data_IF_712936271104
#
_entry.id   IF_712936271104
#
_cell.length_a   1.000
_cell.length_b   1.000
_cell.length_c   1.000
_cell.angle_alpha   90.00
_cell.angle_beta   90.00
_cell.angle_gamma   90.00
#
_symmetry.space_group_name_H-M   'P 1'
#
loop_
_entity.id
_entity.type
_entity.pdbx_description
1 polymer ?
#
# COMPACT_ATOMS: atom_id res chain seq x y z
N UNK A 1 -6.38 -33.96 -4.23
CA UNK A 1 -7.63 -34.50 -5.02
C UNK A 1 -7.35 -36.05 -5.48
N UNK A 2 -7.26 -37.00 -5.57
CA UNK A 2 -7.17 -38.24 -6.08
C UNK A 2 -7.47 -39.46 -5.15
N UNK A 3 -8.54 -39.94 -4.37
CA UNK A 3 -8.89 -41.34 -3.65
C UNK A 3 -9.98 -41.86 -3.66
N UNK A 4 -10.84 -41.74 -3.74
CA UNK A 4 -12.19 -42.50 -4.42
C UNK A 4 -12.15 -43.21 -5.59
N UNK A 5 -11.98 -42.66 -6.18
CA UNK A 5 -11.49 -42.89 -7.61
C UNK A 5 -10.34 -43.93 -8.34
N UNK A 6 -9.20 -44.25 -7.73
CA UNK A 6 -8.21 -44.78 -7.45
C UNK A 6 -7.99 -46.36 -6.82
N UNK A 7 -8.65 -46.56 -6.39
CA UNK A 7 -8.12 -48.09 -5.76
C UNK A 7 -9.71 -48.71 -5.27
N UNK A 8 -10.18 -50.29 -6.06
CA UNK A 8 -11.20 -50.99 -5.76
C UNK A 8 -11.89 -51.38 -4.36
N UNK A 9 -11.59 -50.54 -3.14
CA UNK A 9 -11.73 -51.10 -1.68
C UNK A 9 -13.14 -50.17 -1.52
N UNK A 10 -13.66 -49.42 -2.84
CA UNK A 10 -14.78 -48.62 -2.46
C UNK A 10 -16.44 -49.53 -2.23
N UNK A 11 -16.62 -50.55 -2.76
CA UNK A 11 -17.12 -51.67 -3.37
C UNK A 11 -17.60 -52.64 -2.42
N UNK A 12 -16.12 -53.26 -1.69
CA UNK A 12 -16.25 -54.00 -0.36
C UNK A 12 -16.81 -53.33 0.78
N UNK A 13 -16.48 -52.14 1.01
CA UNK A 13 -16.91 -51.06 2.30
C UNK A 13 -18.48 -50.52 1.87
N UNK A 14 -19.10 -50.69 0.93
CA UNK A 14 -20.43 -50.58 0.70
C UNK A 14 -21.29 -51.43 0.83
N UNK A 15 -20.89 -52.89 0.33
CA UNK A 15 -21.55 -53.80 1.17
C UNK A 15 -21.51 -54.45 2.27
N UNK A 16 -20.41 -54.23 3.27
CA UNK A 16 -20.02 -54.28 4.46
C UNK A 16 -21.11 -53.45 5.29
N UNK A 17 -20.89 -52.10 5.04
CA UNK A 17 -22.05 -50.94 5.59
C UNK A 17 -23.16 -51.86 5.26
N UNK A 18 -24.03 -51.46 4.31
CA UNK A 18 -25.38 -51.84 3.84
C UNK A 18 -25.64 -53.27 4.43
N UNK A 19 -24.96 -54.20 4.22
CA UNK A 19 -25.39 -55.70 4.99
C UNK A 19 -25.31 -55.51 6.43
N UNK A 20 -24.53 -54.67 6.97
CA UNK A 20 -24.44 -53.86 8.76
C UNK A 20 -25.56 -52.98 9.33
N UNK A 21 -26.38 -52.72 7.54
CA UNK A 21 -27.49 -51.66 8.22
C UNK A 21 -28.64 -52.26 8.27
N UNK A 22 -29.09 -53.32 7.58
CA UNK A 22 -30.00 -54.49 7.13
C UNK A 22 -30.06 -55.27 8.30
N UNK A 23 -28.98 -55.46 9.26
CA UNK A 23 -29.02 -56.68 10.25
C UNK A 23 -29.69 -55.77 11.16
N UNK A 24 -29.22 -54.18 11.34
CA UNK A 24 -29.52 -53.19 12.16
C UNK A 24 -31.36 -53.47 12.29
N UNK A 25 -31.98 -53.57 11.01
CA UNK A 25 -33.26 -53.17 11.03
C UNK A 25 -33.41 -52.59 9.90
N UNK A 26 -32.46 -51.69 8.97
CA UNK A 26 -33.21 -50.82 7.70
C UNK A 26 -33.29 -51.22 6.63
N UNK A 27 -34.27 -50.47 5.89
CA UNK A 27 -34.74 -50.92 4.31
C UNK A 27 -33.02 -50.63 3.70
N UNK A 28 -33.15 -51.76 2.79
CA UNK A 28 -31.83 -52.32 2.36
C UNK A 28 -32.06 -50.70 0.91
N UNK A 29 -33.16 -50.70 0.45
CA UNK A 29 -32.76 -49.27 -0.29
C UNK A 29 -32.39 -48.06 0.34
N UNK A 30 -32.86 -47.82 1.45
CA UNK A 30 -32.32 -46.75 2.24
C UNK A 30 -31.01 -46.85 2.26
N UNK A 31 -30.33 -48.09 3.08
CA UNK A 31 -28.96 -48.04 3.47
C UNK A 31 -28.04 -47.56 1.64
N UNK A 32 -28.59 -48.16 0.72
CA UNK A 32 -27.76 -47.94 -0.30
C UNK A 32 -27.92 -46.53 -0.45
N UNK A 33 -28.87 -45.76 -0.72
CA UNK A 33 -29.05 -44.47 -0.76
C UNK A 33 -27.81 -43.50 -0.12
N UNK A 34 -27.60 -43.67 1.19
CA UNK A 34 -26.92 -43.19 2.38
C UNK A 34 -25.69 -43.85 2.02
N UNK A 35 -25.41 -44.94 1.34
CA UNK A 35 -23.74 -45.15 0.99
C UNK A 35 -23.37 -44.12 -0.34
N UNK A 36 -24.57 -44.02 -1.43
CA UNK A 36 -24.22 -43.07 -2.25
C UNK A 36 -24.66 -41.86 -2.12
N UNK A 37 -24.79 -41.24 -1.30
CA UNK A 37 -24.51 -39.81 -0.87
C UNK A 37 -23.18 -39.22 -0.49
N UNK A 38 -22.68 -40.57 1.06
CA UNK A 38 -21.39 -40.85 1.32
C UNK A 38 -20.03 -40.57 0.64
N UNK A 39 -20.63 -41.47 -0.98
CA UNK A 39 -19.96 -41.61 -1.85
C UNK A 39 -19.77 -40.25 -2.93
N UNK A 40 -21.06 -39.22 -3.13
CA UNK A 40 -20.86 -37.78 -3.40
C UNK A 40 -20.38 -37.14 -2.95
N UNK A 41 -20.05 -36.70 -1.80
CA UNK A 41 -19.47 -36.07 -0.84
C UNK A 41 -18.25 -36.64 -0.37
N UNK A 42 -17.57 -37.46 -0.63
CA UNK A 42 -16.15 -38.31 -1.08
C UNK A 42 -15.52 -37.38 -1.79
N UNK A 43 -15.91 -36.72 -2.91
CA UNK A 43 -15.45 -35.96 -3.44
C UNK A 43 -15.12 -34.23 -3.17
N UNK A 44 -15.46 -34.03 -2.55
CA UNK A 44 -15.38 -32.20 -1.70
C UNK A 44 -15.57 -32.33 0.33
N UNK A 45 -15.63 -33.54 0.45
CA UNK A 45 -15.44 -33.26 2.13
C UNK A 45 -14.07 -32.72 2.22
N UNK A 46 -14.14 -31.76 3.33
CA UNK A 46 -12.92 -31.35 3.84
C UNK A 46 -12.54 -31.22 5.53
N UNK A 47 -11.52 -31.86 5.97
CA UNK A 47 -11.18 -32.03 7.33
C UNK A 47 -12.10 -30.77 8.23
N UNK A 48 -12.26 -31.29 8.92
CA UNK A 48 -13.40 -30.19 10.36
C UNK A 48 -12.17 -29.97 11.02
N UNK A 49 -11.52 -30.68 11.96
CA UNK A 49 -10.98 -30.35 12.63
C UNK A 49 -9.71 -29.11 11.93
N UNK A 50 -9.30 -29.40 10.68
CA UNK A 50 -8.31 -28.21 9.76
C UNK A 50 -9.08 -26.84 9.51
N UNK A 51 -10.77 -27.15 9.51
CA UNK A 51 -11.71 -25.73 8.78
C UNK A 51 -11.56 -25.36 10.21
N UNK A 52 -11.84 -25.84 11.16
CA UNK A 52 -12.16 -25.21 12.71
C UNK A 52 -10.90 -24.32 13.25
N UNK A 53 -10.02 -25.39 13.14
CA UNK A 53 -8.69 -24.12 13.16
C UNK A 53 -8.29 -22.86 12.77
N UNK A 54 -8.58 -23.22 11.25
CA UNK A 54 -8.79 -21.84 10.44
C UNK A 54 -10.13 -20.63 10.72
N UNK A 55 -10.88 -21.42 11.19
CA UNK A 55 -12.05 -20.25 11.45
C UNK A 55 -11.95 -19.83 12.72
N UNK A 56 -11.31 -20.59 14.02
CA UNK A 56 -10.65 -19.67 14.98
C UNK A 56 -10.08 -18.42 14.87
N UNK A 57 -8.98 -18.63 14.24
CA UNK A 57 -7.90 -17.63 13.81
C UNK A 57 -8.57 -16.39 12.57
N UNK A 58 -9.48 -17.03 11.93
CA UNK A 58 -10.31 -15.68 11.09
C UNK A 58 -11.23 -15.09 12.59
N UNK A 59 -11.90 -15.79 13.37
CA UNK A 59 -12.86 -15.55 13.97
C UNK A 59 -12.07 -14.18 15.08
N UNK A 60 -11.06 -14.80 15.79
CA UNK A 60 -10.15 -14.25 16.41
C UNK A 60 -9.53 -12.21 15.37
N UNK A 61 -9.66 -12.68 14.67
CA UNK A 61 -9.00 -11.47 13.72
C UNK A 61 -10.03 -10.41 13.57
N UNK A 62 -11.45 -11.17 12.71
CA UNK A 62 -12.45 -10.50 12.81
C UNK A 62 -13.02 -9.70 13.94
N UNK A 63 -12.72 -10.01 15.02
CA UNK A 63 -13.24 -9.50 16.65
C UNK A 63 -12.17 -8.74 16.79
N UNK A 64 -11.00 -9.00 16.55
CA UNK A 64 -9.76 -7.95 16.87
C UNK A 64 -10.26 -6.56 15.74
N UNK A 65 -10.69 -6.63 15.01
CA UNK A 65 -11.08 -5.69 13.55
C UNK A 65 -12.13 -4.89 14.47
N UNK A 66 -13.52 -5.60 14.69
CA UNK A 66 -14.39 -4.90 15.21
C UNK A 66 -14.55 -4.28 16.05
N UNK A 67 -13.21 -4.57 17.14
CA UNK A 67 -13.42 -3.81 18.47
C UNK A 67 -12.22 -3.75 19.00
N UNK A 68 -10.59 -3.22 18.17
CA UNK A 68 -9.67 -2.82 17.99
C UNK A 68 -8.79 -2.72 16.63
N UNK A 69 -9.47 -1.98 15.60
CA UNK A 69 -8.99 -1.59 14.69
C UNK A 69 -7.66 -0.91 14.63
N UNK A 70 -7.48 -0.15 15.47
CA UNK A 70 -6.41 0.98 15.79
C UNK A 70 -5.03 -0.20 15.79
N UNK A 71 -5.39 -0.93 17.00
CA UNK A 71 -4.58 -1.79 17.17
C UNK A 71 -3.88 -3.23 15.88
N UNK A 72 -5.04 -3.10 15.59
CA UNK A 72 -5.10 -4.72 14.37
C UNK A 72 -4.41 -3.90 13.09
N UNK A 73 -4.88 -2.81 13.25
CA UNK A 73 -4.15 -1.91 11.97
C UNK A 73 -2.73 -1.83 12.10
N UNK A 74 -2.28 -1.40 13.34
CA UNK A 74 -0.56 -1.00 13.94
C UNK A 74 -0.04 -2.60 13.61
N UNK A 75 -1.12 -3.30 14.11
CA UNK A 75 0.10 -5.02 14.24
C UNK A 75 0.08 -5.40 12.45
N UNK A 76 -0.85 -5.23 12.01
CA UNK A 76 -0.76 -5.47 10.16
C UNK A 76 0.60 -4.44 9.65
N UNK A 77 0.35 -3.17 9.90
CA UNK A 77 1.97 -2.47 9.40
C UNK A 77 3.05 -3.06 9.61
N UNK A 78 3.07 -3.56 11.26
CA UNK A 78 4.72 -4.17 12.11
C UNK A 78 4.89 -5.31 11.76
N UNK A 79 4.11 -5.90 10.70
CA UNK A 79 3.80 -7.42 10.37
C UNK A 79 4.72 -7.55 8.92
N UNK A 80 4.34 -6.60 8.36
CA UNK A 80 4.95 -6.07 6.87
C UNK A 80 6.82 -6.92 6.83
N UNK A 81 6.80 -7.15 6.06
CA UNK A 81 6.17 -7.40 4.56
C UNK A 81 4.95 -9.02 4.46
N UNK A 82 4.03 -8.59 4.53
CA UNK A 82 2.45 -9.57 4.58
C UNK A 82 2.25 -9.55 3.44
N UNK A 83 1.43 -10.84 2.85
CA UNK A 83 1.14 -10.90 1.43
C UNK A 83 0.04 -10.62 0.92
N UNK A 84 -1.01 -9.92 1.53
CA UNK A 84 -2.02 -9.41 0.69
C UNK A 84 -2.10 -7.75 0.54
N UNK A 85 -2.64 -7.24 1.68
CA UNK A 85 -2.75 -6.02 1.74
C UNK A 85 -1.19 -4.99 1.68
N UNK A 86 -1.14 -3.70 0.81
CA UNK A 86 -0.27 -3.12 0.77
C UNK A 86 -0.82 -2.00 1.84
N UNK A 87 0.54 -1.13 2.80
CA UNK A 87 0.36 0.17 3.89
C UNK A 87 -0.71 0.60 3.82
N UNK A 88 -1.10 1.39 2.19
CA UNK A 88 -1.95 2.26 2.16
C UNK A 88 -3.75 2.02 2.40
N UNK A 89 -3.44 0.87 1.97
CA UNK A 89 -5.05 0.06 2.23
C UNK A 89 -5.32 -0.16 3.33
N UNK A 90 -3.99 -0.73 4.29
CA UNK A 90 -4.28 -1.01 5.68
C UNK A 90 -4.82 0.28 6.42
N UNK A 91 -4.10 1.64 6.40
CA UNK A 91 -4.07 2.60 6.61
C UNK A 91 -5.50 3.15 6.42
N UNK A 92 -5.80 3.17 5.22
CA UNK A 92 -7.21 3.88 4.70
C UNK A 92 -8.29 2.41 4.87
N UNK A 93 -8.19 1.35 5.18
CA UNK A 93 -9.74 0.58 5.86
C UNK A 93 -9.30 0.94 7.01
N UNK A 94 -8.16 1.07 8.15
CA UNK A 94 -8.36 1.83 9.41
C UNK A 94 -8.63 3.07 9.55
N UNK A 95 -8.60 4.20 8.52
CA UNK A 95 -9.18 5.38 8.71
C UNK A 95 -10.86 5.42 8.51
N UNK A 96 -11.03 4.52 7.40
CA UNK A 96 -12.35 3.93 7.22
C UNK A 96 -13.43 3.40 8.51
N UNK A 97 -12.85 2.38 9.36
CA UNK A 97 -13.15 2.00 10.48
C UNK A 97 -13.42 3.26 12.05
N UNK A 98 -12.79 4.75 11.28
CA UNK A 98 -12.93 5.68 12.36
C UNK A 98 -11.66 6.04 13.00
N UNK A 99 -10.54 5.23 13.22
CA UNK A 99 -9.36 5.40 13.20
C UNK A 99 -8.77 6.70 12.85
N UNK A 100 -8.02 7.34 13.77
CA UNK A 100 -7.51 8.57 13.61
C UNK A 100 -5.71 8.24 13.38
N UNK A 101 -5.63 8.26 12.22
CA UNK A 101 -3.88 7.57 11.28
C UNK A 101 -2.82 9.23 11.38
N UNK A 102 -2.37 9.43 12.02
CA UNK A 102 -1.21 10.67 12.50
C UNK A 102 0.23 9.84 11.49
N UNK A 103 0.72 10.81 11.10
CA UNK A 103 1.81 10.90 9.94
C UNK A 103 3.20 10.65 11.08
N UNK A 104 4.16 9.94 9.98
CA UNK A 104 5.38 9.77 10.91
C UNK A 104 6.09 11.05 11.03
N UNK A 105 6.65 11.61 12.73
CA UNK A 105 7.11 12.64 12.51
C UNK A 105 8.64 12.04 13.65
N UNK A 106 9.29 12.87 13.68
CA UNK A 106 10.86 12.87 14.13
C UNK A 106 10.34 12.94 15.72
N UNK A 107 9.73 14.02 16.36
CA UNK A 107 9.31 13.91 17.61
C UNK A 107 8.20 13.12 18.45
N UNK A 108 7.80 12.48 17.27
CA UNK A 108 6.81 11.22 18.03
C UNK A 108 7.13 9.76 17.60
N UNK A 109 7.09 9.52 16.47
CA UNK A 109 6.87 8.12 16.23
C UNK A 109 8.49 7.15 16.68
N UNK A 110 8.27 5.91 17.20
CA UNK A 110 8.89 5.01 16.71
C UNK A 110 9.52 4.33 15.71
N UNK A 111 9.92 3.38 15.95
CA UNK A 111 10.34 2.50 14.65
C UNK A 111 9.45 1.70 14.11
N UNK A 112 8.50 1.52 14.90
CA UNK A 112 7.66 0.50 14.83
C UNK A 112 6.40 1.55 14.55
N UNK A 113 5.01 1.40 14.02
CA UNK A 113 3.90 2.47 14.66
C UNK A 113 3.10 1.78 16.09
N UNK A 114 2.81 2.58 16.40
CA UNK A 114 2.28 3.15 17.94
C UNK A 114 1.11 3.29 17.74
N UNK A 115 0.21 3.38 18.98
CA UNK A 115 -0.72 3.61 19.66
C UNK A 115 -0.77 5.14 20.01
N UNK A 116 -1.02 6.48 20.19
CA UNK A 116 -1.40 7.50 20.55
C UNK A 116 -2.56 7.48 21.52
N UNK A 117 -2.84 8.02 23.18
CA UNK A 117 -4.27 8.23 23.20
C UNK A 117 -4.48 10.11 23.00
N UNK A 118 -5.57 9.94 22.56
CA UNK A 118 -6.04 10.95 22.10
C UNK A 118 -7.19 11.90 23.49
N UNK A 119 -6.86 11.70 24.04
CA UNK A 119 -7.83 12.39 25.36
C UNK A 119 -9.12 11.13 25.94
N UNK A 120 -9.76 12.29 26.46
CA UNK A 120 -10.85 11.16 27.05
C UNK A 120 -11.93 10.73 26.54
N UNK A 121 -12.47 9.29 26.85
CA UNK A 121 -13.47 9.01 25.97
C UNK A 121 -14.63 9.23 25.53
N UNK A 122 -14.90 9.15 24.37
CA UNK A 122 -16.28 9.06 23.87
C UNK A 122 -16.77 8.24 23.53
N UNK A 123 -17.69 7.32 24.06
CA UNK A 123 -18.17 5.80 23.90
C UNK A 123 -17.77 4.95 22.87
N UNK A 124 -16.55 4.47 23.31
CA UNK A 124 -15.61 3.29 22.43
C UNK A 124 -14.32 3.13 22.89
N UNK A 125 -13.55 1.87 23.54
CA UNK A 125 -13.01 1.16 23.74
C UNK A 125 -11.58 1.64 23.06
N UNK A 126 -11.89 1.57 21.91
CA UNK A 126 -10.28 1.92 21.20
C UNK A 126 -10.70 3.17 19.99
N UNK A 127 -11.37 3.88 19.96
CA UNK A 127 -11.62 5.71 19.30
C UNK A 127 -11.01 6.61 20.43
N UNK A 128 -10.57 5.90 21.51
CA UNK A 128 -9.59 7.26 22.64
C UNK A 128 -7.93 6.98 21.90
N UNK A 129 -7.46 5.92 21.12
CA UNK A 129 -6.47 5.93 20.51
C UNK A 129 -6.21 6.22 18.96
N UNK A 130 -4.72 6.65 18.44
CA UNK A 130 -4.52 7.33 17.27
C UNK A 130 -3.70 6.39 16.93
N UNK A 131 -3.63 5.98 15.73
CA UNK A 131 -2.26 5.06 15.01
C UNK A 131 -1.30 5.99 14.39
N UNK A 132 0.04 6.19 14.99
CA UNK A 132 0.73 6.57 14.59
C UNK A 132 1.47 6.02 13.72
N UNK A 133 1.78 6.53 12.45
CA UNK A 133 2.71 5.71 11.49
C UNK A 133 4.55 5.92 12.06
N UNK A 134 5.15 4.10 12.14
CA UNK A 134 6.13 4.52 12.70
C UNK A 134 7.31 4.86 11.27
N UNK A 135 8.43 5.55 11.89
CA UNK A 135 10.09 5.52 10.93
C UNK A 135 10.29 4.63 9.95
N UNK A 136 9.50 3.15 10.11
CA UNK A 136 10.19 2.14 9.20
C UNK A 136 9.22 2.44 8.14
N UNK A 137 7.85 3.36 7.84
CA UNK A 137 7.24 3.50 6.57
C UNK A 137 8.57 4.42 5.69
N UNK A 138 9.32 5.09 6.56
CA UNK A 138 10.27 5.69 5.18
C UNK A 138 10.81 4.83 4.53
N UNK A 139 10.78 5.55 3.08
CA UNK A 139 11.31 4.34 2.20
C UNK A 139 13.27 4.56 2.63
N UNK A 140 13.78 3.67 2.79
CA UNK A 140 15.24 3.52 2.64
C UNK A 140 15.76 4.46 3.73
N UNK A 141 15.16 4.55 5.28
CA UNK A 141 16.09 4.93 6.56
C UNK A 141 16.20 3.54 7.03
N UNK A 142 17.22 3.47 7.48
CA UNK A 142 17.88 2.07 8.26
C UNK A 142 17.26 2.60 10.03
N UNK A 143 16.57 1.47 10.12
CA UNK A 143 16.79 0.90 11.71
C UNK A 143 17.23 1.57 12.82
N UNK A 144 18.95 1.52 12.56
CA UNK A 144 19.65 1.93 13.37
C UNK A 144 20.03 3.52 13.94
N UNK A 145 19.20 4.39 12.45
CA UNK A 145 19.42 5.52 12.73
C UNK A 145 18.12 6.24 13.61
N UNK A 146 16.91 5.39 12.83
CA UNK A 146 15.82 5.38 14.03
C UNK A 146 16.07 5.42 15.32
N UNK A 147 16.80 4.05 15.66
CA UNK A 147 17.16 4.28 17.12
C UNK A 147 17.84 5.12 17.68
N UNK A 148 18.90 5.71 16.90
CA UNK A 148 19.58 7.00 17.27
C UNK A 148 19.05 8.41 17.66
N UNK A 149 18.05 8.16 16.74
CA UNK A 149 16.89 9.35 16.97
C UNK A 149 16.09 9.69 18.15
N UNK A 150 15.55 7.71 18.56
CA UNK A 150 14.62 7.73 19.54
C UNK A 150 15.32 7.64 20.85
N UNK A 151 16.51 7.39 20.80
CA UNK A 151 17.47 7.20 22.05
C UNK A 151 17.74 8.65 22.75
N UNK A 152 18.39 9.56 21.60
CA UNK A 152 19.12 11.30 21.85
C UNK A 152 17.47 12.06 22.37
N UNK A 153 15.94 11.40 21.60
CA UNK A 153 14.77 12.02 22.10
C UNK A 153 14.30 11.93 23.45
N UNK A 154 14.61 10.53 23.85
CA UNK A 154 14.79 10.16 25.43
C UNK A 154 15.58 10.84 26.04
N UNK A 155 16.32 11.04 25.91
CA UNK A 155 16.95 12.34 26.92
C UNK A 155 17.04 13.39 26.86
N UNK A 156 17.47 14.02 25.68
CA UNK A 156 17.63 15.48 25.47
C UNK A 156 15.95 16.13 24.90
N UNK A 157 14.96 15.15 25.07
CA UNK A 157 13.64 15.60 24.85
C UNK A 157 13.66 15.86 23.22
N UNK A 158 12.44 16.50 22.83
CA UNK A 158 11.99 17.21 21.60
C UNK A 158 13.27 17.75 20.58
N UNK A 159 13.55 17.66 19.58
CA UNK A 159 14.30 18.32 18.73
C UNK A 159 13.38 19.84 18.01
N UNK A 160 13.98 20.83 18.38
CA UNK A 160 13.34 22.25 17.96
C UNK A 160 14.19 22.19 16.62
N UNK A 161 14.67 22.52 15.92
CA UNK A 161 14.87 22.75 14.32
C UNK A 161 15.83 21.42 13.62
N UNK A 162 16.11 21.60 12.43
CA UNK A 162 16.69 20.22 11.78
C UNK A 162 18.34 20.24 11.92
N UNK A 163 18.97 21.05 12.29
CA UNK A 163 20.81 20.89 12.75
C UNK A 163 20.26 20.68 13.75
N UNK A 164 19.56 20.27 14.82
CA UNK A 164 19.65 19.48 16.32
C UNK A 164 19.50 18.14 15.74
N UNK A 165 19.09 17.42 15.17
CA UNK A 165 19.16 15.89 14.58
C UNK A 165 20.81 15.70 14.12
N UNK A 166 21.16 16.43 13.45
CA UNK A 166 22.90 16.31 13.35
C UNK A 166 23.87 16.46 14.71
N UNK A 167 23.69 17.45 15.04
CA UNK A 167 24.51 17.88 16.76
C UNK A 167 24.53 16.73 17.76
N UNK A 168 23.15 16.49 17.91
CA UNK A 168 22.28 15.53 18.91
C UNK A 168 22.25 14.18 18.77
N UNK A 169 21.64 14.00 17.83
CA UNK A 169 21.25 12.63 16.98
C UNK A 169 22.50 11.52 16.57
N UNK A 170 23.32 12.31 15.99
CA UNK A 170 24.34 12.23 15.00
C UNK A 170 23.70 11.57 13.79
N UNK A 171 22.97 12.00 12.61
CA UNK A 171 22.09 11.88 11.79
C UNK A 171 23.63 12.40 10.61
N UNK A 172 23.32 11.68 9.38
CA UNK A 172 23.83 12.38 8.45
C UNK A 172 23.09 13.09 7.56
N UNK A 173 23.17 14.00 6.89
CA UNK A 173 22.63 14.98 6.15
C UNK A 173 21.82 13.97 5.10
N UNK A 174 22.01 12.82 4.79
CA UNK A 174 21.26 12.21 3.56
C UNK A 174 20.35 11.63 4.45
N UNK A 175 19.92 11.30 5.76
CA UNK A 175 19.03 10.46 6.47
C UNK A 175 18.05 11.83 6.74
N UNK A 176 18.73 13.13 6.98
CA UNK A 176 17.78 14.22 7.30
C UNK A 176 17.16 14.41 5.79
N UNK A 177 17.56 14.51 5.01
CA UNK A 177 16.97 15.20 3.32
C UNK A 177 15.79 13.91 3.46
N UNK A 178 16.10 12.39 3.99
CA UNK A 178 15.16 11.24 3.88
C UNK A 178 13.88 11.98 4.68
N UNK A 179 14.02 11.98 5.81
CA UNK A 179 13.20 12.69 6.96
C UNK A 179 12.49 13.98 6.36
N UNK A 180 13.12 14.84 5.75
CA UNK A 180 12.30 15.72 5.02
C UNK A 180 11.24 15.71 3.93
N UNK A 181 11.88 14.69 3.00
CA UNK A 181 11.41 14.43 1.76
C UNK A 181 10.17 13.23 1.97
N UNK A 182 10.38 12.83 3.69
CA UNK A 182 8.93 12.04 4.06
C UNK A 182 8.31 13.05 5.17
N UNK A 183 8.36 14.30 5.14
CA UNK A 183 7.51 15.23 5.55
C UNK A 183 7.39 14.90 7.24
N UNK A 184 8.36 14.37 7.65
CA UNK A 184 8.60 14.00 9.07
C UNK A 184 8.75 15.20 10.27
N UNK A 185 8.66 16.46 9.79
CA UNK A 185 8.87 17.56 10.81
C UNK A 185 7.59 18.05 10.92
N UNK A 186 6.80 17.86 10.89
CA UNK A 186 5.46 18.05 11.16
C UNK A 186 5.22 18.92 12.74
N UNK A 187 5.89 18.41 13.98
CA UNK A 187 6.07 18.89 15.29
C UNK A 187 6.82 20.09 15.69
N UNK A 188 7.75 20.16 14.38
CA UNK A 188 8.22 21.64 14.56
C UNK A 188 7.68 22.73 13.29
N UNK A 189 6.70 22.25 13.01
CA UNK A 189 5.96 23.10 12.36
C UNK A 189 6.60 23.85 10.58
N UNK A 190 7.51 22.48 10.18
CA UNK A 190 8.30 22.73 8.58
C UNK A 190 7.52 22.50 7.58
N UNK A 191 7.24 23.08 7.16
CA UNK A 191 6.32 22.22 5.78
C UNK A 191 7.58 21.70 4.76
N UNK A 192 7.35 20.48 4.52
CA UNK A 192 8.40 19.61 3.58
C UNK A 192 9.36 20.72 2.70
N UNK A 193 8.85 21.06 1.59
CA UNK A 193 10.04 22.21 1.14
C UNK A 193 10.90 23.15 1.86
N UNK A 194 10.20 23.63 3.08
CA UNK A 194 11.23 24.55 3.89
C UNK A 194 12.37 23.42 4.76
N UNK A 195 11.42 22.28 5.22
CA UNK A 195 12.51 21.32 5.51
C UNK A 195 13.51 20.29 4.75
N UNK A 196 13.21 20.64 3.45
CA UNK A 196 14.37 20.47 2.54
C UNK A 196 15.28 21.09 1.90
N UNK A 197 14.83 22.31 2.12
CA UNK A 197 15.83 23.34 2.24
C UNK A 197 16.66 23.54 3.34
N UNK A 198 16.24 23.22 4.44
CA UNK A 198 17.08 23.19 5.61
C UNK A 198 18.42 21.91 6.12
N UNK A 199 17.48 20.84 5.39
CA UNK A 199 17.75 19.64 5.37
C UNK A 199 19.60 20.13 4.49
N UNK A 200 18.85 20.36 3.51
CA UNK A 200 20.41 20.48 2.00
C UNK A 200 21.38 21.35 2.83
N UNK A 201 20.97 21.98 3.49
CA UNK A 201 22.12 23.52 3.63
C UNK A 201 23.21 22.43 5.04
N UNK A 202 22.73 21.16 5.08
CA UNK A 202 23.54 20.86 5.89
C UNK A 202 25.04 20.34 5.51
N UNK A 203 25.97 20.48 5.74
CA UNK A 203 27.15 20.37 5.31
C UNK A 203 27.67 18.76 6.82
N UNK A 204 27.93 17.75 5.68
CA UNK A 204 28.32 16.57 6.04
C UNK A 204 29.91 16.47 7.19
N UNK A 205 30.45 17.21 6.54
CA UNK A 205 31.88 17.64 7.19
C UNK A 205 31.78 17.60 9.20
N UNK A 206 32.58 17.73 10.06
CA UNK A 206 32.40 17.69 11.16
C UNK A 206 32.81 18.82 11.47
N UNK A 207 32.49 19.86 12.45
CA UNK A 207 32.82 21.34 12.96
C UNK A 207 33.78 21.03 12.78
N UNK A 208 34.73 22.31 12.55
CA UNK A 208 35.77 23.07 12.40
C UNK A 208 36.88 22.92 14.08
N UNK A 209 38.08 22.85 14.19
CA UNK A 209 37.76 22.45 15.53
C UNK A 209 37.91 24.17 16.17
N UNK A 210 38.30 24.95 15.48
CA UNK A 210 38.29 26.64 15.71
C UNK A 210 36.55 26.53 16.79
N UNK A 211 35.40 25.97 15.88
CA UNK A 211 34.06 26.82 16.33
C UNK A 211 33.50 25.84 17.75
N UNK A 212 34.18 24.13 17.53
CA UNK A 212 33.74 23.16 18.27
C UNK A 212 34.63 23.98 19.80
N UNK A 213 36.12 24.94 20.13
CA UNK A 213 36.44 25.23 21.09
C UNK A 213 35.39 26.37 21.68
N UNK A 214 34.94 27.31 20.60
CA UNK A 214 34.26 28.37 20.95
C UNK A 214 32.46 28.00 21.54
N UNK A 215 32.44 26.82 21.05
CA UNK A 215 30.63 26.22 21.71
C UNK A 215 29.63 27.22 20.63
N UNK A 216 30.34 27.42 19.44
CA UNK A 216 29.60 28.70 18.16
C UNK A 216 29.74 27.31 17.15
N UNK A 217 28.68 27.57 16.50
CA UNK A 217 28.01 27.32 15.32
C UNK A 217 28.77 27.49 14.06
N UNK A 218 29.56 26.21 13.47
CA UNK A 218 29.93 26.21 11.96
C UNK A 218 29.66 27.27 11.01
N UNK A 219 28.10 26.87 11.31
CA UNK A 219 27.26 27.75 10.04
C UNK A 219 26.77 28.52 11.47
N UNK A 220 27.23 30.32 10.78
CA UNK A 220 25.89 31.25 10.83
C UNK A 220 24.98 31.12 10.64
N UNK A 221 23.57 31.36 11.64
CA UNK A 221 21.93 31.39 11.27
C UNK A 221 22.14 32.29 10.20
N UNK A 222 21.04 31.77 9.27
CA UNK A 222 20.76 32.62 8.21
C UNK A 222 20.24 34.14 8.77
N UNK A 223 20.30 35.05 7.84
CA UNK A 223 20.58 36.47 8.38
C UNK A 223 18.81 37.23 7.59
N UNK A 224 18.64 36.41 7.11
CA UNK A 224 17.07 35.93 7.22
C UNK A 224 16.34 34.91 6.45
N UNK A 225 15.50 34.54 7.30
CA UNK A 225 14.82 32.88 6.73
C UNK A 225 14.41 33.06 5.48
N UNK A 226 14.80 32.22 4.69
CA UNK A 226 14.22 32.33 3.02
C UNK A 226 12.83 31.03 3.24
N UNK A 227 11.94 32.36 2.88
CA UNK A 227 10.30 31.71 2.73
C UNK A 227 10.70 31.24 1.19
N UNK A 228 10.35 30.02 1.13
CA UNK A 228 10.09 29.33 0.03
C UNK A 228 8.17 29.37 -0.37
N UNK A 229 7.51 29.19 -1.46
CA UNK A 229 6.28 29.16 -1.86
C UNK A 229 5.64 27.92 -1.13
N UNK A 230 4.56 27.90 -1.01
CA UNK A 230 3.78 26.24 -0.22
C UNK A 230 3.78 25.51 -1.50
N UNK A 231 3.86 23.93 -1.23
CA UNK A 231 3.93 23.03 -1.78
C UNK A 231 2.27 22.92 -2.45
N UNK A 232 2.13 22.65 -3.62
CA UNK A 232 0.53 22.41 -4.09
C UNK A 232 0.43 20.64 -3.17
N UNK A 233 -1.08 20.55 -3.41
CA UNK A 233 -1.25 19.33 -2.33
C UNK A 233 -1.02 17.84 -3.12
N UNK A 234 -0.84 18.23 -4.96
CA UNK A 234 -0.75 17.13 -5.76
C UNK A 234 0.78 17.07 -5.61
N UNK A 235 1.64 17.74 -5.30
CA UNK A 235 2.96 17.25 -4.87
C UNK A 235 3.13 16.85 -3.71
N UNK A 236 2.83 17.42 -3.10
CA UNK A 236 2.68 16.91 -1.90
C UNK A 236 2.55 15.04 -1.89
N UNK A 237 1.26 14.72 -2.12
CA UNK A 237 0.80 13.35 -2.55
C UNK A 237 1.46 12.91 -3.19
N UNK A 238 2.25 13.18 -4.14
CA UNK A 238 3.17 12.31 -5.18
C UNK A 238 4.61 12.35 -4.48
N UNK A 239 4.79 13.21 -3.74
CA UNK A 239 6.23 12.78 -2.21
C UNK A 239 5.80 12.11 -1.60
N UNK A 240 4.58 12.11 -1.26
CA UNK A 240 4.22 10.55 0.13
C UNK A 240 3.95 9.52 -0.84
N UNK A 241 3.95 9.47 -1.84
CA UNK A 241 3.62 7.92 -2.44
C UNK A 241 5.27 7.41 -2.92
N UNK A 242 6.21 8.73 -2.73
CA UNK A 242 7.41 8.32 -3.23
C UNK A 242 7.97 7.76 -1.89
N UNK A 243 8.07 8.60 -0.94
CA UNK A 243 8.63 8.14 0.42
C UNK A 243 8.09 7.04 1.34
N UNK A 244 6.39 7.14 1.38
CA UNK A 244 6.37 6.14 2.37
C UNK A 244 5.19 5.27 1.70
N UNK A 245 4.89 5.41 0.26
CA UNK A 245 4.12 4.29 -0.29
C UNK A 245 2.52 4.64 -0.49
N UNK A 246 2.14 5.79 0.50
CA UNK A 246 1.04 6.12 1.11
C UNK A 246 0.83 7.66 1.28
N UNK A 247 -0.54 8.03 1.03
CA UNK A 247 -0.42 9.33 1.93
C UNK A 247 -1.66 9.63 2.28
N UNK A 248 -1.76 10.34 3.43
CA UNK A 248 -2.78 10.47 4.57
C UNK A 248 -3.82 11.63 3.99
N UNK A 249 -2.95 13.01 3.15
CA UNK A 249 -3.56 13.85 2.82
C UNK A 249 -4.99 13.94 1.50
N UNK A 250 -4.43 13.07 0.14
CA UNK A 250 -5.46 12.71 -0.63
C UNK A 250 -4.75 11.47 -1.36
N UNK A 251 -5.51 10.98 -1.81
CA UNK A 251 -5.79 9.93 -3.14
C UNK A 251 -4.84 10.43 -4.42
N UNK A 252 -4.24 9.78 -5.19
CA UNK A 252 -3.71 10.20 -6.40
C UNK A 252 -5.00 10.79 -7.51
N UNK A 253 -5.89 10.42 -7.23
CA UNK A 253 -7.36 10.08 -8.55
C UNK A 253 -8.14 11.16 -8.41
N UNK A 254 -7.87 11.62 -6.83
CA UNK A 254 -8.67 12.65 -6.51
C UNK A 254 -8.27 13.98 -7.02
N UNK A 255 -7.38 14.39 -7.55
CA UNK A 255 -6.74 15.51 -8.73
C UNK A 255 -7.20 15.24 -10.23
N UNK A 256 -6.81 13.63 -10.02
CA UNK A 256 -7.29 13.69 -12.19
C UNK A 256 -9.14 13.28 -11.94
N UNK A 257 -9.59 13.74 -11.00
CA UNK A 257 -11.41 13.39 -10.98
C UNK A 257 -11.91 14.40 -12.01
N UNK A 258 -11.94 15.67 -11.97
CA UNK A 258 -12.52 16.50 -12.66
C UNK A 258 -12.34 15.81 -14.24
N UNK A 259 -10.94 16.23 -14.93
CA UNK A 259 -10.60 15.08 -15.83
C UNK A 259 -11.82 13.90 -16.75
N UNK A 260 -11.12 13.01 -15.34
CA UNK A 260 -11.80 11.53 -15.64
C UNK A 260 -13.64 11.87 -15.71
N UNK A 261 -13.92 12.56 -15.01
CA UNK A 261 -15.77 12.84 -14.90
C UNK A 261 -15.83 13.07 -16.50
N UNK A 262 -15.16 13.99 -17.02
CA UNK A 262 -15.57 14.79 -18.22
C UNK A 262 -15.23 14.14 -19.29
N UNK A 263 -14.85 12.75 -19.31
CA UNK A 263 -14.34 11.55 -19.84
C UNK A 263 -15.86 10.67 -19.70
N UNK A 264 -16.07 10.84 -18.82
CA UNK A 264 -17.40 10.03 -18.69
C UNK A 264 -17.04 8.66 -17.30
N UNK A 265 -15.69 8.73 -17.11
CA UNK A 265 -15.45 7.74 -16.10
C UNK A 265 -16.21 7.98 -14.40
N UNK A 266 -16.37 6.72 -13.96
CA UNK A 266 -17.46 6.86 -12.80
C UNK A 266 -16.34 6.32 -11.49
N UNK A 267 -16.27 6.47 -10.32
CA UNK A 267 -16.42 6.38 -9.56
C UNK A 267 -16.88 4.75 -9.01
N UNK A 268 -15.40 4.25 -8.16
CA UNK A 268 -15.65 3.02 -7.58
C UNK A 268 -16.93 2.73 -6.68
N UNK A 269 -17.14 4.15 -5.62
CA UNK A 269 -18.50 3.78 -4.90
C UNK A 269 -19.38 3.99 -5.86
N UNK A 270 -19.66 4.36 -7.43
CA UNK A 270 -20.75 4.43 -8.16
C UNK A 270 -21.46 3.27 -8.99
N UNK A 271 -20.35 2.12 -8.50
CA UNK A 271 -20.60 1.09 -9.46
C UNK A 271 -21.79 0.17 -8.95
N UNK A 272 -21.96 0.26 -7.92
CA UNK A 272 -23.38 -0.42 -7.33
C UNK A 272 -24.51 0.23 -7.33
N UNK A 273 -24.80 1.34 -8.41
CA UNK A 273 -25.82 2.50 -8.64
C UNK A 273 -25.93 1.69 -10.00
N UNK A 274 -25.05 0.99 -11.02
CA UNK A 274 -25.06 1.01 -12.60
C UNK A 274 -25.93 -0.27 -12.64
N UNK A 275 -26.87 -0.08 -13.86
CA UNK A 275 -27.54 -1.29 -14.53
C UNK A 275 -26.84 -2.06 -14.43
N UNK A 276 -27.17 -3.68 -14.14
CA UNK A 276 -26.59 -4.77 -14.74
C UNK A 276 -25.90 -5.19 -16.07
N UNK A 277 -24.76 -5.34 -16.53
CA UNK A 277 -24.31 -5.37 -17.55
C UNK A 277 -24.15 -3.99 -18.43
N UNK A 278 -24.55 -3.41 -18.05
CA UNK A 278 -24.28 -1.69 -18.91
C UNK A 278 -22.69 -1.08 -18.76
N UNK A 279 -22.09 -0.88 -19.70
CA UNK A 279 -21.23 -0.77 -20.21
C UNK A 279 -20.62 0.35 -18.94
N UNK A 280 -19.59 0.74 -18.41
CA UNK A 280 -18.83 1.70 -17.97
C UNK A 280 -17.55 1.47 -17.75
N UNK A 281 -16.97 2.77 -17.89
CA UNK A 281 -15.52 3.13 -17.67
C UNK A 281 -15.20 3.68 -16.23
N UNK A 282 -14.03 2.59 -15.60
CA UNK A 282 -13.16 3.27 -14.28
C UNK A 282 -11.91 3.74 -14.79
N UNK A 283 -11.47 3.91 -13.67
CA UNK A 283 -10.11 4.39 -13.66
C UNK A 283 -9.41 3.92 -12.27
N UNK A 284 -8.22 3.73 -12.20
CA UNK A 284 -7.51 3.57 -11.02
C UNK A 284 -6.10 3.13 -10.54
N UNK A 285 -5.62 3.10 -9.62
CA UNK A 285 -4.86 2.86 -9.55
C UNK A 285 -4.40 1.43 -9.15
N UNK A 286 -3.28 0.47 -9.68
CA UNK A 286 -3.62 -0.72 -9.96
C UNK A 286 -2.91 -1.39 -8.78
N UNK A 287 -4.01 -2.32 -8.28
CA UNK A 287 -2.98 -2.45 -6.36
C UNK A 287 -2.76 -4.01 -6.46
N UNK A 288 -3.33 -4.92 -7.57
CA UNK A 288 -2.95 -6.57 -7.13
C UNK A 288 -3.64 -6.98 -8.89
N UNK A 289 -2.48 -8.12 -8.96
CA UNK A 289 -2.96 -8.62 -10.15
C UNK A 289 -2.47 -10.36 -9.95
N UNK A 290 -3.37 -11.15 -10.27
CA UNK A 290 -3.54 -12.15 -9.98
C UNK A 290 -3.96 -13.61 -11.21
N UNK A 291 -3.74 -14.60 -11.10
CA UNK A 291 -3.62 -15.16 -12.17
C UNK A 291 -3.40 -16.64 -11.75
N UNK A 292 -4.91 -16.83 -10.94
CA UNK A 292 -4.64 -18.40 -10.48
C UNK A 292 -5.11 -19.15 -11.11
N UNK A 293 -3.99 -20.11 -10.97
CA UNK A 293 -4.09 -21.76 -11.88
C UNK A 293 -4.98 -22.48 -12.12
N UNK A 294 -5.86 -22.32 -10.92
CA UNK A 294 -7.57 -23.45 -11.38
C UNK A 294 -8.65 -22.35 -12.46
N UNK A 295 -8.15 -21.01 -12.45
CA UNK A 295 -9.09 -20.23 -13.21
C UNK A 295 -8.96 -20.21 -15.20
N UNK A 296 -8.51 -21.29 -15.56
CA UNK A 296 -8.40 -21.64 -16.92
C UNK A 296 -7.58 -20.30 -17.83
N UNK A 297 -6.56 -19.48 -16.84
CA UNK A 297 -5.94 -18.33 -17.35
C UNK A 297 -6.45 -17.05 -17.32
N UNK A 298 -7.66 -17.11 -16.70
CA UNK A 298 -8.57 -15.79 -16.70
C UNK A 298 -7.44 -14.49 -15.57
N UNK A 299 -7.05 -13.39 -15.66
CA UNK A 299 -6.68 -12.85 -14.73
C UNK A 299 -7.48 -11.45 -14.01
N UNK A 300 -7.17 -11.63 -12.74
CA UNK A 300 -8.10 -10.50 -11.94
C UNK A 300 -6.87 -9.11 -11.62
N UNK A 301 -7.46 -8.30 -11.51
CA UNK A 301 -6.86 -7.00 -11.27
C UNK A 301 -7.93 -6.11 -10.07
N UNK A 302 -7.08 -5.66 -9.31
CA UNK A 302 -7.76 -4.96 -8.28
C UNK A 302 -7.51 -3.46 -8.60
N UNK A 303 -8.01 -2.67 -9.30
CA UNK A 303 -7.83 -0.86 -8.80
C UNK A 303 -8.54 -0.48 -7.92
N UNK A 304 -7.90 0.92 -7.45
CA UNK A 304 -7.88 1.70 -6.15
C UNK A 304 -8.21 3.20 -6.92
N UNK A 305 -9.36 3.39 -6.63
CA UNK A 305 -9.72 5.44 -6.65
C UNK A 305 -10.16 5.64 -5.08
N UNK A 306 -10.39 7.08 -5.45
CA UNK A 306 -10.19 7.82 -4.07
C UNK A 306 -11.59 7.75 -3.13
N UNK A 307 -12.51 6.36 -3.69
CA UNK A 307 -13.97 6.16 -3.22
C UNK A 307 -13.94 4.79 -3.18
N UNK A 308 -13.07 4.24 -3.56
CA UNK A 308 -13.27 2.15 -3.51
C UNK A 308 -12.23 1.75 -4.15
N UNK A 309 -12.36 0.48 -4.28
CA UNK A 309 -11.82 -0.74 -5.08
C UNK A 309 -12.57 -0.94 -5.64
N UNK A 310 -11.88 -1.75 -7.04
CA UNK A 310 -12.75 -2.08 -8.27
C UNK A 310 -12.15 -3.76 -8.84
N UNK A 311 -13.14 -4.58 -8.88
CA UNK A 311 -12.20 -5.70 -9.09
C UNK A 311 -12.84 -5.75 -10.25
N UNK A 312 -11.64 -5.87 -11.26
CA UNK A 312 -11.35 -6.12 -13.05
C UNK A 312 -11.39 -7.70 -13.14
N UNK A 313 -12.25 -8.46 -14.16
CA UNK A 313 -11.73 -9.43 -14.82
C UNK A 313 -11.47 -9.17 -16.15
N UNK A 314 -10.04 -9.96 -16.47
CA UNK A 314 -9.65 -9.22 -17.92
C UNK A 314 -9.47 -11.91 -18.10
N UNK A 315 -10.55 -11.79 -19.53
CA UNK A 315 -10.19 -12.86 -20.10
C UNK A 315 -9.18 -12.85 -20.45
N UNK A 316 -8.39 -14.72 -21.15
CA UNK A 316 -6.91 -14.83 -21.88
C UNK A 316 -6.58 -13.86 -22.77
N UNK A 317 -7.70 -14.26 -24.05
CA UNK A 317 -7.78 -13.16 -25.14
C UNK A 317 -7.67 -11.99 -25.46
N UNK A 318 -8.34 -11.33 -23.87
CA UNK A 318 -8.00 -10.05 -24.27
C UNK A 318 -6.69 -9.45 -22.99
N UNK A 319 -5.91 -10.56 -22.47
CA UNK A 319 -4.48 -10.22 -21.81
C UNK A 319 -3.93 -10.64 -22.92
N UNK A 320 -3.33 -11.32 -23.61
CA UNK A 320 -2.77 -11.73 -24.64
C UNK A 320 -2.64 -10.27 -25.30
N UNK A 321 -3.36 -9.59 -26.08
CA UNK A 321 -3.47 -8.25 -26.92
C UNK A 321 -3.19 -7.54 -26.25
N UNK A 322 -3.40 -7.18 -24.63
CA UNK A 322 -3.17 -6.32 -23.96
C UNK A 322 -2.25 -6.79 -22.71
N UNK A 323 -1.09 -7.05 -23.10
CA UNK A 323 -0.33 -8.00 -22.20
C UNK A 323 0.93 -6.75 -21.65
N UNK A 324 1.54 -5.54 -22.18
CA UNK A 324 1.79 -4.74 -22.25
C UNK A 324 0.95 -3.85 -20.54
N UNK A 325 -0.02 -3.54 -21.02
CA UNK A 325 -0.86 -2.71 -20.38
C UNK A 325 -1.29 -3.46 -19.16
N UNK A 326 -1.53 -4.92 -19.01
CA UNK A 326 -1.87 -5.81 -18.38
C UNK A 326 -0.52 -5.91 -17.21
N UNK A 327 0.51 -5.39 -17.89
CA UNK A 327 1.51 -6.13 -16.93
C UNK A 327 2.77 -4.70 -16.23
N UNK A 328 2.11 -3.83 -17.02
CA UNK A 328 3.19 -2.64 -16.70
C UNK A 328 2.31 -1.36 -16.27
N UNK A 329 0.93 -1.59 -16.22
CA UNK A 329 0.04 -0.19 -16.00
C UNK A 329 0.32 0.13 -14.52
N UNK A 330 0.11 1.61 -14.20
CA UNK A 330 0.22 1.35 -12.52
C UNK A 330 -1.30 2.48 -12.52
N UNK A 331 -1.61 3.44 -13.34
CA UNK A 331 -2.87 4.12 -13.61
C UNK A 331 -3.36 3.38 -14.85
N UNK A 332 -4.57 2.79 -14.37
CA UNK A 332 -5.56 2.30 -15.49
C UNK A 332 -6.61 2.31 -15.78
N UNK A 333 -6.97 2.74 -16.88
CA UNK A 333 -8.11 3.21 -17.39
C UNK A 333 -8.94 1.72 -17.94
N UNK A 334 -10.12 1.22 -17.68
CA UNK A 334 -10.87 0.26 -18.29
C UNK A 334 -11.92 0.48 -18.54
N UNK A 335 -12.41 0.08 -19.63
CA UNK A 335 -13.86 0.39 -20.27
C UNK A 335 -14.55 -1.28 -20.39
N UNK A 336 -15.37 -1.61 -19.61
CA UNK A 336 -16.32 -2.94 -19.19
C UNK A 336 -17.74 -2.89 -18.91
N UNK A 337 -18.21 -4.52 -18.72
CA UNK A 337 -19.57 -4.85 -18.40
C UNK A 337 -19.50 -4.42 -17.20
N UNK A 338 -20.76 -4.12 -16.25
CA UNK A 338 -20.44 -4.36 -14.98
C UNK A 338 -21.19 -5.70 -14.41
N UNK A 339 -21.03 -6.76 -13.45
CA UNK A 339 -21.49 -7.85 -13.46
C UNK A 339 -21.50 -7.85 -11.51
N UNK A 340 -22.56 -8.50 -11.13
CA UNK A 340 -23.01 -8.48 -9.83
C UNK A 340 -23.12 -10.01 -9.36
N UNK A 341 -22.05 -10.81 -8.60
CA UNK A 341 -21.97 -12.07 -7.82
C UNK A 341 -22.34 -11.48 -6.47
N UNK A 342 -23.64 -11.87 -5.86
CA UNK A 342 -24.24 -11.57 -4.70
C UNK A 342 -23.62 -9.79 -4.42
N UNK A 343 -22.52 -9.94 -3.37
CA UNK A 343 -22.20 -8.62 -2.79
C UNK A 343 -20.98 -8.16 -3.35
N UNK A 344 -20.40 -8.70 -4.31
CA UNK A 344 -18.78 -8.48 -5.00
C UNK A 344 -19.86 -7.63 -6.82
N UNK A 345 -18.61 -6.66 -6.65
CA UNK A 345 -18.99 -6.31 -8.48
C UNK A 345 -17.69 -6.25 -9.14
N UNK A 346 -17.86 -6.93 -10.12
CA UNK A 346 -16.79 -7.22 -10.64
C UNK A 346 -17.11 -6.35 -12.61
N UNK A 347 -15.99 -6.14 -12.70
CA UNK A 347 -16.09 -5.43 -14.04
C UNK A 347 -15.49 -6.26 -14.90
N UNK A 348 -16.00 -6.42 -16.02
CA UNK A 348 -15.27 -7.94 -17.27
C UNK A 348 -15.07 -6.49 -18.17
N UNK A 349 -13.58 -6.78 -18.51
CA UNK A 349 -12.72 -5.50 -19.33
C UNK A 349 -12.97 -6.00 -20.48
N UNK A 350 -13.75 -4.70 -21.76
CA UNK A 350 -13.69 -4.75 -22.81
C UNK A 350 -12.25 -4.03 -23.71
N UNK A 351 -12.15 -3.11 -22.60
CA UNK A 351 -10.72 -2.25 -23.63
C UNK A 351 -9.81 -1.94 -22.43
N UNK A 352 -8.59 -2.21 -22.42
CA UNK A 352 -7.70 -1.46 -21.45
C UNK A 352 -6.81 -0.25 -21.48
N UNK A 353 -6.61 0.38 -21.10
CA UNK A 353 -5.40 1.73 -21.88
C UNK A 353 -4.53 1.81 -20.32
N UNK A 354 -3.33 1.97 -21.03
CA UNK A 354 -2.39 2.40 -20.13
C UNK A 354 -2.57 4.14 -19.48
N UNK A 355 -2.67 5.05 -18.32
CA UNK A 355 -2.89 6.28 -18.20
C UNK A 355 -1.76 6.28 -17.10
N UNK A 356 -0.71 5.49 -16.82
CA UNK A 356 0.35 6.24 -15.89
C UNK A 356 1.20 7.24 -16.12
N UNK A 357 1.33 7.54 -17.73
CA UNK A 357 1.21 9.26 -17.57
C UNK A 357 0.92 10.09 -17.09
N UNK A 358 -0.23 9.94 -16.52
CA UNK A 358 -1.02 10.98 -16.27
C UNK A 358 -0.55 11.45 -14.88
N UNK A 359 0.18 10.47 -13.62
CA UNK A 359 0.55 10.53 -12.98
C UNK A 359 1.58 11.66 -12.88
N UNK A 360 2.39 11.36 -13.35
CA UNK A 360 3.59 12.43 -14.03
C UNK A 360 2.80 13.81 -14.21
N UNK A 361 1.94 14.18 -14.51
CA UNK A 361 1.11 15.57 -14.59
C UNK A 361 0.90 15.81 -13.12
N UNK A 362 0.64 15.52 -12.06
CA UNK A 362 0.21 15.61 -10.99
C UNK A 362 1.43 16.18 -9.75
N UNK A 363 2.83 16.49 -10.85
CA UNK A 363 4.42 17.24 -10.44
C UNK A 363 4.50 18.27 -11.45
N UNK A 364 4.96 19.01 -11.22
CA UNK A 364 5.51 20.22 -11.67
C UNK A 364 7.06 19.37 -11.94
N UNK A 365 7.56 18.93 -10.94
CA UNK A 365 8.81 17.87 -10.68
C UNK A 365 9.44 17.14 -11.74
N UNK A 366 8.76 16.40 -12.80
CA UNK A 366 8.30 15.78 -13.97
C UNK A 366 9.54 16.64 -14.91
N UNK A 367 10.94 16.93 -14.52
CA UNK A 367 12.20 17.26 -15.42
C UNK A 367 11.69 16.10 -16.74
N UNK A 368 11.39 17.59 -17.77
CA UNK A 368 11.60 16.67 -19.16
C UNK A 368 12.30 15.85 -19.22
N UNK A 369 12.78 14.77 -19.41
CA UNK A 369 14.15 14.06 -19.79
C UNK A 369 15.08 14.85 -21.45
N UNK A 370 15.65 15.77 -20.56
CA UNK A 370 16.41 16.48 -21.40
C UNK A 370 16.86 15.34 -22.83
N UNK A 371 15.79 16.25 -24.02
CA UNK A 371 15.73 15.30 -25.19
C UNK A 371 17.48 15.51 -25.59
N UNK A 372 18.38 14.52 -25.69
CA UNK A 372 19.89 14.28 -26.02
C UNK A 372 19.53 14.99 -27.52
N UNK A 373 19.96 16.20 -27.81
CA UNK A 373 20.27 16.63 -29.39
C UNK A 373 20.87 15.33 -29.92
N UNK A 374 20.70 14.86 -30.87
CA UNK A 374 21.20 13.79 -32.07
C UNK A 374 22.76 14.30 -32.23
N UNK A 375 23.02 14.91 -31.96
CA UNK A 375 24.66 15.65 -33.05
C UNK A 375 25.91 16.19 -31.99
N UNK A 376 25.88 16.03 -30.23
CA UNK A 376 27.11 16.01 -29.73
C UNK A 376 27.53 14.66 -29.17
N UNK A 377 28.58 14.05 -30.70
CA UNK A 377 29.87 13.34 -30.11
C UNK A 377 30.98 13.53 -30.20
N UNK A 378 31.47 14.90 -30.28
CA UNK A 378 32.73 15.26 -30.56
C UNK A 378 33.01 16.61 -29.91
N UNK A 379 33.40 16.91 -28.69
CA UNK A 379 34.02 17.41 -27.78
C UNK A 379 33.90 17.53 -26.56
N UNK A 380 34.86 16.83 -25.29
CA UNK A 380 34.47 16.90 -24.21
C UNK A 380 35.39 18.51 -23.38
N UNK A 381 34.20 19.17 -22.79
CA UNK A 381 34.59 20.62 -22.22
C UNK A 381 35.09 19.87 -20.79
N UNK A 382 36.10 20.20 -19.75
CA UNK A 382 36.28 20.11 -18.62
C UNK A 382 35.68 21.14 -17.76
N UNK A 383 34.45 21.35 -17.92
CA UNK A 383 33.82 22.51 -16.40
C UNK A 383 33.07 21.50 -15.59
N UNK A 384 33.40 21.68 -14.42
CA UNK A 384 32.89 21.55 -13.14
C UNK A 384 31.45 21.30 -13.12
N UNK A 385 30.94 20.25 -13.27
CA UNK A 385 29.67 19.74 -13.15
C UNK A 385 29.21 19.47 -11.77
N UNK A 386 28.53 20.19 -10.67
CA UNK A 386 27.75 19.80 -9.86
C UNK A 386 27.48 18.34 -9.86
N UNK A 387 27.25 17.54 -8.92
CA UNK A 387 26.85 15.90 -9.57
C UNK A 387 25.31 16.28 -9.93
N UNK A 388 25.21 15.76 -11.06
CA UNK A 388 23.94 15.05 -11.97
C UNK A 388 23.54 14.32 -11.19
N UNK A 389 22.36 14.63 -10.59
CA UNK A 389 21.01 13.48 -9.67
C UNK A 389 21.15 13.13 -11.26
N UNK A 390 21.70 12.10 -11.34
CA UNK A 390 21.69 10.65 -11.87
C UNK A 390 20.67 9.58 -10.97
N UNK A 391 19.40 10.05 -11.03
CA UNK A 391 18.09 9.74 -10.63
C UNK A 391 17.90 8.62 -11.13
N UNK A 392 18.28 7.20 -11.38
CA UNK A 392 18.01 5.86 -12.27
C UNK A 392 16.36 6.34 -12.62
N UNK A 393 15.76 6.28 -13.59
CA UNK A 393 14.50 5.50 -14.18
C UNK A 393 13.67 4.69 -13.44
N UNK A 394 14.34 4.42 -11.87
CA UNK A 394 13.85 3.74 -10.78
C UNK A 394 13.36 4.46 -9.51
N UNK A 395 13.81 6.24 -9.64
CA UNK A 395 13.60 6.79 -8.62
C UNK A 395 12.60 7.78 -9.13
N UNK A 396 12.40 8.05 -9.98
CA UNK A 396 11.32 8.90 -10.64
C UNK A 396 9.64 8.37 -10.16
N UNK A 397 9.26 6.90 -9.51
CA UNK A 397 8.49 6.27 -9.52
C UNK A 397 7.54 6.64 -8.45
N UNK A 398 6.39 7.90 -9.30
CA UNK A 398 5.33 7.84 -8.19
C UNK A 398 4.59 7.12 -7.42
N UNK A 399 4.04 6.31 -8.19
CA UNK A 399 3.18 4.47 -7.18
C UNK A 399 4.16 3.63 -7.01
N UNK A 400 4.30 2.90 -6.65
CA UNK A 400 4.76 1.73 -6.07
C UNK A 400 4.43 1.01 -7.07
N UNK A 401 5.23 -0.37 -7.22
CA UNK A 401 4.83 -1.82 -8.08
C UNK A 401 3.26 -2.23 -7.37
N UNK A 402 2.32 -2.39 -8.23
CA UNK A 402 1.22 -3.65 -8.07
C UNK A 402 2.24 -4.73 -7.57
N UNK A 403 1.16 -5.53 -6.19
CA UNK A 403 1.86 -7.20 -6.22
C UNK A 403 1.38 -7.70 -7.04
N UNK A 404 2.15 -8.45 -7.98
CA UNK A 404 1.74 -9.65 -9.19
C UNK A 404 1.89 -10.85 -9.11
N UNK A 405 1.22 -11.84 -9.72
CA UNK A 405 1.20 -13.12 -9.57
C UNK A 405 1.71 -13.99 -8.38
N UNK A 406 0.73 -14.24 -7.38
CA UNK A 406 1.22 -15.34 -6.82
C UNK A 406 -0.04 -16.43 -7.07
#
# INVERSE_FOLDING_TARGET
MATFRSRGMVDELQDMMVERMVTRGYDRDFSQRCFNQIKGFGEYGFPESHAASFAHLVYVSSWLKCHYPAAFAAALLNSQPMGFYAPAQIVRDAAEHGVRVLAVDVNHSAWDCTLEALGTPQDGKDQRFALRLGLRQIDGLPEHAAAKLVADRAEGGAFADVPALKGRAGLTPALIERLAAADAFGSMNLPRRQALWEARSLIAAPDLPLFAFADARDEGAEAAPTRLPRMPLSEEVVADYQTQRLSLKAHPLAFLRASLAERGFVRAADLRSRKFRSMVQVAGVVLIRQRPGSAKGVCFITLEDESGVVNVVVWPDMMEKNRKVVMGARLMEVRGRVEYDDEVIHLIAASLTDASGELARLSDDALAPAMARADEVNRPIPERTPPASRSHPRNVRIIPKSRDFH
#
